data_IF_594546949410
#
_entry.id   IF_594546949410
#
_cell.length_a   1.000
_cell.length_b   1.000
_cell.length_c   1.000
_cell.angle_alpha   90.00
_cell.angle_beta   90.00
_cell.angle_gamma   90.00
#
_symmetry.space_group_name_H-M   'P 1'
#
loop_
_entity.id
_entity.type
_entity.pdbx_description
1 polymer ?
#
# COMPACT_ATOMS: atom_id res chain seq x y z
N UNK A 1 -18.96 6.80 -39.00
CA UNK A 1 -18.94 7.52 -37.88
C UNK A 1 -18.06 7.10 -36.68
N UNK A 2 -16.74 6.93 -36.45
CA UNK A 2 -15.61 7.05 -35.53
C UNK A 2 -15.87 7.59 -34.55
N UNK A 3 -16.37 7.00 -33.37
CA UNK A 3 -15.83 7.29 -32.08
C UNK A 3 -14.84 6.26 -31.58
N UNK A 4 -13.84 6.66 -31.38
CA UNK A 4 -12.92 6.42 -30.16
C UNK A 4 -12.72 6.04 -28.69
N UNK A 5 -12.71 5.40 -28.44
CA UNK A 5 -12.79 4.88 -27.01
C UNK A 5 -11.98 3.50 -25.96
N UNK A 6 -10.99 3.31 -26.73
CA UNK A 6 -10.37 2.20 -26.39
C UNK A 6 -10.02 2.78 -24.52
N UNK A 7 -10.50 2.35 -24.11
CA UNK A 7 -10.31 2.26 -21.99
C UNK A 7 -10.01 0.83 -22.16
N UNK A 8 -8.72 0.70 -22.24
CA UNK A 8 -8.52 -0.48 -21.63
C UNK A 8 -8.34 -0.33 -20.29
N UNK A 9 -8.71 -1.19 -19.44
CA UNK A 9 -9.27 -1.49 -18.44
C UNK A 9 -7.68 -2.19 -17.67
N UNK A 10 -6.64 -1.39 -17.66
CA UNK A 10 -5.24 -1.88 -16.68
C UNK A 10 -5.73 -2.48 -15.55
N UNK A 11 -5.81 -3.40 -15.02
CA UNK A 11 -5.70 -3.97 -13.85
C UNK A 11 -4.39 -3.52 -13.40
N UNK A 12 -4.31 -2.79 -12.64
CA UNK A 12 -2.37 -2.73 -11.74
C UNK A 12 -2.96 -3.43 -10.50
N UNK A 13 -2.79 -5.11 -10.29
CA UNK A 13 -2.45 -5.73 -9.22
C UNK A 13 -1.27 -5.95 -9.13
N UNK A 14 -0.13 -5.31 -9.29
CA UNK A 14 1.09 -5.64 -8.85
C UNK A 14 1.42 -6.73 -7.60
N UNK A 15 1.28 -8.14 -8.02
CA UNK A 15 1.48 -9.24 -7.26
C UNK A 15 3.31 -9.13 -7.62
N UNK A 16 3.70 -8.68 -6.78
CA UNK A 16 5.38 -8.92 -6.68
C UNK A 16 5.83 -9.97 -5.91
N UNK A 17 5.52 -11.37 -6.33
CA UNK A 17 6.36 -12.60 -5.94
C UNK A 17 7.64 -12.50 -7.44
N UNK A 18 8.86 -12.75 -6.24
CA UNK A 18 10.03 -12.95 -7.05
C UNK A 18 10.64 -11.83 -7.87
N UNK A 19 11.58 -11.17 -6.95
CA UNK A 19 12.78 -10.22 -7.82
C UNK A 19 14.10 -10.54 -6.89
N UNK A 20 14.63 -11.49 -7.36
CA UNK A 20 16.01 -12.29 -7.29
C UNK A 20 16.73 -10.95 -8.12
N UNK A 21 18.41 -10.96 -6.89
CA UNK A 21 19.09 -10.23 -7.21
C UNK A 21 19.58 -8.97 -7.06
N UNK A 22 19.46 -8.28 -5.51
CA UNK A 22 20.24 -7.44 -5.57
C UNK A 22 21.93 -7.48 -5.11
N UNK A 23 22.51 -7.83 -6.66
CA UNK A 23 23.85 -7.28 -6.49
C UNK A 23 24.37 -5.97 -6.26
N UNK A 24 24.54 -5.73 -5.23
CA UNK A 24 25.71 -4.64 -4.08
C UNK A 24 27.35 -4.95 -4.32
N UNK A 25 28.14 -4.70 -5.46
CA UNK A 25 29.24 -4.77 -5.21
C UNK A 25 29.60 -4.03 -4.39
N UNK A 26 30.06 -4.38 -3.37
CA UNK A 26 31.42 -3.40 -2.11
C UNK A 26 32.13 -3.52 -2.26
N UNK A 27 33.40 -3.18 -3.11
CA UNK A 27 34.91 -3.09 -3.07
C UNK A 27 34.93 -2.28 -1.31
N UNK A 28 35.58 -2.32 -0.35
CA UNK A 28 35.68 -1.58 0.62
C UNK A 28 37.27 -2.71 1.01
N UNK A 29 38.39 -2.26 0.78
CA UNK A 29 39.05 -2.29 1.54
C UNK A 29 39.56 -1.33 2.26
N UNK A 30 39.20 -0.76 3.75
CA UNK A 30 40.24 -0.01 4.23
C UNK A 30 40.14 -0.34 5.73
N UNK A 31 40.86 -0.98 6.63
CA UNK A 31 41.36 -0.55 7.80
C UNK A 31 40.49 0.20 8.30
N UNK A 32 39.59 0.23 9.69
CA UNK A 32 39.31 1.59 10.37
C UNK A 32 38.40 0.81 11.33
N UNK A 33 38.92 1.10 12.78
CA UNK A 33 38.28 0.67 13.74
C UNK A 33 36.61 0.56 13.92
N UNK A 34 36.02 -1.22 14.32
CA UNK A 34 35.02 -1.61 14.09
C UNK A 34 34.21 -0.84 15.24
N UNK A 35 33.51 0.29 15.27
CA UNK A 35 32.75 0.92 15.79
C UNK A 35 31.70 -0.11 15.60
N UNK A 36 31.00 -1.00 15.43
CA UNK A 36 30.07 -1.93 15.64
C UNK A 36 28.79 -1.40 16.43
N UNK A 37 28.33 -0.60 15.23
CA UNK A 37 26.92 0.10 15.56
C UNK A 37 25.45 -0.81 15.95
N UNK A 38 25.80 -0.67 17.14
CA UNK A 38 24.77 -1.50 17.90
C UNK A 38 23.36 -1.60 18.47
N UNK A 39 22.65 -1.06 16.90
CA UNK A 39 21.77 -1.27 16.30
C UNK A 39 21.11 -2.67 16.32
N UNK A 40 20.55 -3.16 17.99
CA UNK A 40 20.33 -4.47 17.47
C UNK A 40 18.54 -4.33 16.86
N UNK A 41 18.67 -5.70 15.88
CA UNK A 41 18.24 -6.28 14.89
C UNK A 41 16.32 -5.68 15.40
N UNK A 42 16.14 -5.59 16.53
CA UNK A 42 14.82 -4.86 17.48
C UNK A 42 14.66 -3.66 16.78
N UNK A 43 15.02 -2.91 16.60
CA UNK A 43 15.13 -1.45 16.15
C UNK A 43 15.20 -1.40 14.66
N UNK A 44 15.96 -2.58 13.70
CA UNK A 44 15.40 -2.30 13.05
C UNK A 44 14.19 -2.73 11.98
N UNK A 45 13.47 -4.00 12.73
CA UNK A 45 12.11 -3.81 12.59
C UNK A 45 11.37 -3.13 13.19
N UNK A 46 10.71 -2.38 13.95
CA UNK A 46 10.47 -0.83 14.33
C UNK A 46 10.64 -0.31 13.59
N UNK A 47 11.36 0.35 13.18
CA UNK A 47 11.79 1.45 11.97
C UNK A 47 11.27 1.17 11.00
N UNK A 48 11.57 -0.42 10.12
CA UNK A 48 10.47 -1.30 9.16
C UNK A 48 9.35 -0.63 9.39
N UNK A 49 8.32 -1.24 10.74
CA UNK A 49 7.35 -1.66 10.98
C UNK A 49 6.45 0.43 11.13
N UNK A 50 7.11 1.05 11.21
CA UNK A 50 6.66 2.94 11.08
C UNK A 50 6.62 3.31 10.06
N UNK A 51 7.16 2.50 8.88
CA UNK A 51 7.27 2.90 7.74
C UNK A 51 5.96 2.05 6.98
N UNK A 52 5.82 0.96 7.30
CA UNK A 52 5.13 0.00 6.30
C UNK A 52 3.21 0.63 7.37
N UNK A 53 3.07 0.75 8.17
CA UNK A 53 1.79 1.22 8.68
C UNK A 53 1.72 2.98 8.58
N UNK A 54 2.41 3.73 7.77
CA UNK A 54 2.62 4.63 6.46
C UNK A 54 1.95 4.34 5.42
N UNK A 55 2.72 3.15 4.94
CA UNK A 55 2.38 2.72 3.26
C UNK A 55 1.24 2.28 3.73
N UNK A 56 0.74 1.41 4.17
CA UNK A 56 -0.30 0.61 4.64
C UNK A 56 -1.73 1.45 4.48
N UNK A 57 -1.92 2.62 5.37
CA UNK A 57 -2.99 3.90 5.23
C UNK A 57 -2.69 4.62 3.92
N UNK A 58 -1.65 5.06 3.35
CA UNK A 58 -1.12 5.70 1.89
C UNK A 58 -2.36 4.52 0.92
N UNK A 59 -2.20 2.89 0.69
CA UNK A 59 -2.39 1.98 -0.28
C UNK A 59 -3.68 2.14 0.19
N UNK A 60 -4.16 2.17 1.53
CA UNK A 60 -5.72 1.98 1.51
C UNK A 60 -6.36 3.24 1.38
N UNK A 61 -5.98 3.90 0.96
CA UNK A 61 -6.66 5.72 0.86
C UNK A 61 -6.66 5.40 -0.96
N UNK A 62 -5.62 5.27 -1.60
CA UNK A 62 -5.96 4.69 -2.90
C UNK A 62 -6.74 4.10 -3.44
N UNK A 63 -6.86 2.67 -2.97
CA UNK A 63 -8.13 2.11 -3.25
C UNK A 63 -9.40 2.65 -2.44
N UNK A 64 -9.99 3.07 -1.32
CA UNK A 64 -10.98 4.14 -1.08
C UNK A 64 -11.58 4.90 -2.15
N UNK A 65 -10.73 5.49 -3.01
CA UNK A 65 -10.80 6.29 -4.34
C UNK A 65 -11.15 5.63 -5.25
N UNK A 66 -10.58 4.30 -5.37
CA UNK A 66 -11.29 3.40 -6.17
C UNK A 66 -12.47 2.72 -6.32
N UNK A 67 -12.50 2.59 -4.76
CA UNK A 67 -13.72 1.21 -4.53
C UNK A 67 -14.89 2.95 -4.66
N UNK A 68 -14.73 3.89 -4.43
CA UNK A 68 -15.81 5.63 -4.27
C UNK A 68 -16.88 5.29 -6.01
N UNK A 69 -15.48 5.37 -7.29
CA UNK A 69 -15.37 5.42 -8.05
C UNK A 69 -16.51 3.97 -8.81
N UNK A 70 -16.02 2.74 -8.27
CA UNK A 70 -16.93 1.76 -8.61
C UNK A 70 -18.14 1.47 -7.70
N UNK A 71 -18.35 2.00 -6.74
CA UNK A 71 -19.56 2.15 -5.83
C UNK A 71 -20.80 3.43 -6.93
N UNK A 72 -20.31 4.54 -7.34
CA UNK A 72 -20.73 5.32 -8.59
C UNK A 72 -21.02 4.62 -9.64
N UNK A 73 -20.37 3.67 -10.34
CA UNK A 73 -20.51 3.39 -11.59
C UNK A 73 -21.33 2.10 -11.30
N UNK A 74 -21.57 1.20 -10.11
CA UNK A 74 -22.21 0.13 -9.92
C UNK A 74 -23.82 0.86 -9.65
N UNK A 75 -24.03 2.14 -9.31
CA UNK A 75 -25.01 2.85 -8.92
C UNK A 75 -25.76 3.62 -10.43
N UNK A 76 -24.78 3.43 -11.31
CA UNK A 76 -25.41 3.97 -12.27
C UNK A 76 -25.69 2.75 -13.37
N UNK A 77 -25.35 1.08 -12.83
CA UNK A 77 -25.52 0.17 -13.72
C UNK A 77 -26.88 -0.57 -13.01
N UNK A 78 -27.78 0.39 -12.42
CA UNK A 78 -28.54 0.08 -11.27
C UNK A 78 -28.08 -1.44 -10.14
N UNK A 79 -27.16 -1.40 -9.95
CA UNK A 79 -26.79 -2.29 -9.08
C UNK A 79 -26.56 -1.79 -7.92
N UNK A 80 -27.66 -1.12 -7.66
CA UNK A 80 -28.25 -0.74 -5.85
C UNK A 80 -27.18 -1.24 -4.84
N UNK A 81 -27.57 -2.72 -4.68
CA UNK A 81 -27.48 -3.43 -3.63
C UNK A 81 -25.78 -3.65 -3.26
N UNK A 82 -25.07 -4.10 -4.69
CA UNK A 82 -23.69 -3.98 -4.63
C UNK A 82 -22.71 -2.62 -4.71
N UNK A 83 -23.58 -1.73 -4.67
CA UNK A 83 -22.76 0.15 -4.36
C UNK A 83 -22.41 -0.02 -2.81
N UNK A 84 -23.76 -0.21 -2.62
CA UNK A 84 -24.13 0.05 -1.09
C UNK A 84 -23.05 -0.36 -0.23
N UNK A 85 -22.38 -2.09 -0.86
CA UNK A 85 -21.82 -2.88 -0.13
C UNK A 85 -20.08 -2.36 -0.59
N UNK A 86 -19.95 -2.09 -1.94
CA UNK A 86 -18.52 -1.50 -2.07
C UNK A 86 -18.42 -0.71 -0.85
N UNK A 87 -19.41 0.71 -0.94
CA UNK A 87 -19.46 1.96 0.19
C UNK A 87 -19.12 1.77 1.40
N UNK A 88 -19.87 0.28 1.78
CA UNK A 88 -19.39 -0.53 2.96
C UNK A 88 -18.03 -0.86 3.53
N UNK A 89 -17.61 -0.98 2.49
CA UNK A 89 -16.17 -1.40 2.19
C UNK A 89 -15.00 -0.66 2.08
N UNK A 90 -15.71 0.61 1.68
CA UNK A 90 -14.41 1.45 2.11
C UNK A 90 -14.89 2.24 3.77
N UNK A 91 -15.99 2.20 4.06
CA UNK A 91 -16.01 2.58 5.60
C UNK A 91 -14.98 1.67 6.65
N UNK A 92 -15.08 0.48 5.99
CA UNK A 92 -14.41 -0.51 6.68
C UNK A 92 -12.43 -0.04 7.01
N UNK A 93 -12.70 0.42 5.27
CA UNK A 93 -10.81 0.42 5.08
C UNK A 93 -11.07 1.79 5.95
N UNK A 94 -11.48 3.17 5.83
CA UNK A 94 -11.41 4.38 6.66
C UNK A 94 -11.14 3.97 8.18
N UNK A 95 -11.67 2.81 8.81
CA UNK A 95 -11.62 2.56 10.14
C UNK A 95 -10.52 1.60 10.45
N UNK A 96 -10.05 0.86 9.23
CA UNK A 96 -8.83 0.15 9.17
C UNK A 96 -7.48 1.36 9.44
N UNK A 97 -7.80 2.57 8.58
CA UNK A 97 -6.64 3.49 8.98
C UNK A 97 -6.31 4.34 9.78
N UNK A 98 -8.03 4.44 10.46
CA UNK A 98 -7.87 4.90 12.30
C UNK A 98 -6.87 4.08 12.96
N UNK A 99 -7.48 2.83 13.15
CA UNK A 99 -6.58 1.95 14.26
C UNK A 99 -5.17 2.32 13.66
N UNK A 100 -4.29 1.69 12.07
CA UNK A 100 -3.54 1.70 11.78
C UNK A 100 -2.70 3.26 12.22
N UNK A 101 -2.89 4.13 12.19
CA UNK A 101 -2.61 5.45 12.74
C UNK A 101 -2.49 5.22 14.00
N UNK A 102 -3.13 5.04 14.75
CA UNK A 102 -3.34 4.59 16.33
C UNK A 102 -2.18 3.85 16.70
N UNK A 103 -2.23 2.70 16.04
CA UNK A 103 -1.25 1.93 16.10
C UNK A 103 0.15 2.38 16.50
N UNK A 104 0.77 3.28 15.02
CA UNK A 104 2.37 4.14 14.86
C UNK A 104 2.08 4.95 15.98
N UNK A 105 1.42 5.92 16.70
CA UNK A 105 1.16 6.12 17.76
C UNK A 105 1.48 5.91 19.32
N UNK A 106 1.26 4.56 19.24
CA UNK A 106 1.55 4.09 20.40
C UNK A 106 2.95 3.53 20.37
N UNK A 107 4.10 3.34 18.93
CA UNK A 107 5.08 3.07 19.57
C UNK A 107 6.47 3.81 19.70
#
# INVERSE_FOLDING_TARGET
MIFNGEHEYKYHHIENRSGDKCEHNHDHAAAGEELKDCVSDLDKEEKTLKILLDHWVEHNRSHEGEFKNWAEKSKAMDKVKTAELIQKAVEFMEKSNEMLIEAKKSM
#
